data_IF_338726255138
#
_entry.id   IF_338726255138
#
_cell.length_a   1.000
_cell.length_b   1.000
_cell.length_c   1.000
_cell.angle_alpha   90.00
_cell.angle_beta   90.00
_cell.angle_gamma   90.00
#
_symmetry.space_group_name_H-M   'P 1'
#
loop_
_entity.id
_entity.type
_entity.pdbx_description
1 polymer ?
#
# COMPACT_ATOMS: atom_id res chain seq x y z
N UNK A 1 1.35 -58.48 -1.06
CA UNK A 1 -0.24 -57.61 -1.80
C UNK A 1 0.23 -56.44 -1.69
N UNK A 2 1.08 -55.65 -2.56
CA UNK A 2 1.18 -54.16 -2.34
C UNK A 2 1.04 -53.33 -3.32
N UNK A 3 -0.05 -53.42 -4.73
CA UNK A 3 0.14 -52.75 -6.06
C UNK A 3 -1.10 -52.32 -6.10
N UNK A 4 -2.09 -52.43 -5.39
CA UNK A 4 -3.97 -52.56 -5.33
C UNK A 4 -3.97 -50.80 -5.10
N UNK A 5 -3.55 -50.20 -4.18
CA UNK A 5 -3.50 -49.40 -3.50
C UNK A 5 -3.43 -48.09 -3.91
N UNK A 6 -2.16 -47.99 -4.79
CA UNK A 6 -2.25 -46.56 -5.46
C UNK A 6 -2.72 -46.39 -6.52
N UNK A 7 -3.85 -47.42 -7.28
CA UNK A 7 -4.65 -47.18 -8.18
C UNK A 7 -5.88 -46.81 -7.63
N UNK A 8 -6.05 -46.51 -6.77
CA UNK A 8 -7.50 -46.24 -6.11
C UNK A 8 -7.59 -44.63 -5.86
N UNK A 9 -6.11 -44.68 -5.50
CA UNK A 9 -6.08 -43.25 -5.12
C UNK A 9 -5.56 -42.10 -6.58
N UNK A 10 -5.25 -42.51 -7.57
CA UNK A 10 -4.98 -41.91 -8.76
C UNK A 10 -6.27 -41.89 -9.64
N UNK A 11 -7.08 -42.90 -8.89
CA UNK A 11 -8.54 -42.75 -10.19
C UNK A 11 -9.72 -41.76 -9.36
N UNK A 12 -9.55 -41.33 -8.03
CA UNK A 12 -10.04 -40.49 -7.32
C UNK A 12 -9.32 -38.95 -7.85
N UNK A 13 -8.55 -38.97 -7.11
CA UNK A 13 -7.76 -37.67 -8.08
C UNK A 13 -8.29 -37.08 -9.16
N UNK A 14 -8.49 -38.27 -10.86
CA UNK A 14 -9.04 -37.79 -11.88
C UNK A 14 -10.36 -37.43 -11.95
N UNK A 15 -11.43 -38.23 -10.97
CA UNK A 15 -12.86 -37.99 -11.24
C UNK A 15 -12.70 -36.03 -10.46
N UNK A 16 -12.08 -36.12 -9.55
CA UNK A 16 -12.34 -34.96 -8.79
C UNK A 16 -11.80 -33.55 -9.70
N UNK A 17 -11.16 -33.80 -10.33
CA UNK A 17 -10.27 -32.85 -11.91
C UNK A 17 -10.99 -32.27 -12.60
N UNK A 18 -11.68 -33.60 -12.93
CA UNK A 18 -12.88 -33.43 -14.21
C UNK A 18 -13.93 -32.48 -13.71
N UNK A 19 -14.12 -33.14 -12.81
CA UNK A 19 -15.66 -32.03 -12.05
C UNK A 19 -15.34 -30.76 -11.88
N UNK A 20 -14.14 -29.95 -11.61
CA UNK A 20 -13.61 -28.79 -11.49
C UNK A 20 -13.65 -28.20 -12.86
N UNK A 21 -13.76 -29.14 -13.90
CA UNK A 21 -13.29 -28.16 -15.18
C UNK A 21 -14.52 -28.23 -15.63
N UNK A 22 -15.99 -29.09 -15.09
CA UNK A 22 -17.23 -28.65 -15.92
C UNK A 22 -17.77 -27.52 -15.15
N UNK A 23 -17.77 -27.62 -13.93
CA UNK A 23 -18.24 -26.64 -13.62
C UNK A 23 -17.46 -24.57 -14.16
N UNK A 24 -16.13 -24.52 -14.84
CA UNK A 24 -15.47 -23.81 -15.32
C UNK A 24 -16.54 -23.44 -16.62
N UNK A 25 -17.03 -24.18 -17.41
CA UNK A 25 -17.33 -24.27 -18.82
C UNK A 25 -18.67 -23.68 -18.61
N UNK A 26 -19.35 -23.44 -17.64
CA UNK A 26 -20.73 -22.54 -17.64
C UNK A 26 -21.20 -20.89 -17.01
N UNK A 27 -19.66 -20.70 -16.70
CA UNK A 27 -19.95 -19.16 -16.67
C UNK A 27 -19.05 -18.07 -17.87
N UNK A 28 -18.78 -18.73 -18.76
CA UNK A 28 -18.73 -17.98 -19.93
C UNK A 28 -19.91 -18.19 -21.48
N UNK A 29 -20.60 -16.97 -21.31
CA UNK A 29 -21.24 -17.08 -22.14
C UNK A 29 -20.98 -15.49 -23.03
N UNK A 30 -21.29 -15.84 -24.50
CA UNK A 30 -20.38 -14.90 -25.08
C UNK A 30 -21.01 -13.61 -25.65
N UNK A 31 -20.42 -12.71 -26.04
CA UNK A 31 -20.60 -11.14 -26.38
C UNK A 31 -21.87 -10.98 -28.02
N UNK A 32 -22.35 -9.98 -27.75
CA UNK A 32 -22.65 -9.01 -28.93
C UNK A 32 -24.00 -7.87 -28.86
N UNK A 33 -24.22 -6.90 -28.94
CA UNK A 33 -23.93 -6.11 -30.11
C UNK A 33 -24.83 -4.29 -29.42
N UNK A 34 -23.74 -3.63 -29.42
CA UNK A 34 -23.45 -1.69 -30.49
C UNK A 34 -24.73 -1.49 -30.91
N UNK A 35 -25.01 -0.09 -30.02
CA UNK A 35 -25.42 1.25 -30.67
C UNK A 35 -25.35 2.37 -30.30
N UNK A 36 -24.86 2.91 -30.08
CA UNK A 36 -25.32 4.52 -29.76
C UNK A 36 -25.28 5.99 -29.48
N UNK A 37 -24.16 6.47 -29.89
CA UNK A 37 -24.01 8.22 -29.27
C UNK A 37 -25.23 8.96 -29.63
N UNK A 38 -25.07 9.89 -28.64
CA UNK A 38 -25.69 11.41 -29.22
C UNK A 38 -25.89 11.92 -27.96
N UNK A 39 -25.53 13.35 -27.54
CA UNK A 39 -25.60 14.08 -27.08
C UNK A 39 -27.23 15.06 -26.19
N UNK A 40 -27.35 15.67 -24.87
CA UNK A 40 -27.83 16.62 -24.56
C UNK A 40 -28.13 16.86 -23.07
N UNK A 41 -27.69 18.23 -22.58
CA UNK A 41 -27.88 18.63 -21.36
C UNK A 41 -29.33 18.71 -20.75
N UNK A 42 -29.17 18.44 -19.45
CA UNK A 42 -30.00 19.32 -18.14
C UNK A 42 -29.45 18.67 -16.85
N UNK A 43 -29.55 19.81 -16.19
CA UNK A 43 -29.50 20.15 -14.89
C UNK A 43 -30.77 20.03 -13.67
N UNK A 44 -30.36 18.57 -12.77
CA UNK A 44 -31.09 18.82 -11.49
C UNK A 44 -30.41 18.57 -10.70
N UNK A 45 -31.15 18.76 -9.25
CA UNK A 45 -30.23 18.50 -8.21
C UNK A 45 -30.85 17.34 -7.11
N UNK A 46 -30.42 16.76 -6.52
CA UNK A 46 -30.83 16.07 -5.33
C UNK A 46 -30.27 14.74 -5.35
N UNK A 47 -29.98 14.24 -3.94
CA UNK A 47 -30.21 13.46 -3.09
C UNK A 47 -29.14 11.75 -3.12
N UNK A 48 -28.28 11.91 -1.98
CA UNK A 48 -27.52 10.41 -1.98
C UNK A 48 -28.66 9.04 -1.52
N UNK A 49 -28.06 7.83 -2.50
CA UNK A 49 -28.95 6.95 -1.73
C UNK A 49 -28.71 6.15 -0.43
N UNK A 50 -29.59 6.48 0.33
CA UNK A 50 -29.73 5.93 1.90
C UNK A 50 -29.88 4.62 1.17
N UNK A 51 -29.07 3.49 1.87
CA UNK A 51 -29.40 1.73 1.68
C UNK A 51 -30.98 1.46 2.69
N UNK A 52 -32.08 1.06 1.94
CA UNK A 52 -32.99 0.81 2.27
C UNK A 52 -33.24 -0.20 2.63
N UNK A 53 -33.80 -0.38 3.97
CA UNK A 53 -34.41 -1.84 4.77
C UNK A 53 -35.77 -2.05 3.70
N UNK A 54 -35.37 -3.40 3.24
CA UNK A 54 -37.02 -4.21 3.64
C UNK A 54 -36.79 -4.86 4.45
N UNK A 55 -37.90 -4.54 5.11
CA UNK A 55 -38.45 -5.43 6.43
C UNK A 55 -40.02 -6.05 5.53
N UNK A 56 -40.32 -7.46 5.64
CA UNK A 56 -41.53 -8.39 6.22
C UNK A 56 -41.09 -9.71 6.75
N UNK A 57 -42.26 -10.38 7.24
CA UNK A 57 -42.00 -10.89 8.10
C UNK A 57 -42.64 -12.20 7.87
N UNK A 58 -41.80 -13.18 8.29
CA UNK A 58 -42.86 -14.14 9.46
C UNK A 58 -42.51 -15.17 10.41
N UNK A 59 -43.00 -14.89 11.47
CA UNK A 59 -43.07 -17.00 12.29
C UNK A 59 -41.64 -17.34 12.67
N UNK A 60 -41.32 -16.66 13.86
CA UNK A 60 -40.69 -17.82 14.75
C UNK A 60 -39.89 -17.29 16.01
N UNK A 61 -40.45 -17.53 17.25
CA UNK A 61 -40.32 -17.51 18.20
C UNK A 61 -38.64 -17.96 18.92
N UNK A 62 -37.57 -17.66 18.26
CA UNK A 62 -35.94 -17.68 18.56
C UNK A 62 -35.76 -16.99 19.58
N UNK A 63 -35.47 -16.97 21.04
CA UNK A 63 -34.49 -15.45 21.90
C UNK A 63 -33.39 -14.60 20.91
N UNK A 64 -33.99 -14.15 20.10
CA UNK A 64 -33.06 -12.63 18.99
C UNK A 64 -31.82 -12.43 20.55
N UNK A 65 -31.22 -13.44 20.49
CA UNK A 65 -29.61 -12.39 21.51
C UNK A 65 -29.76 -11.01 20.66
N UNK A 66 -30.52 -10.24 21.06
CA UNK A 66 -30.13 -8.66 20.51
C UNK A 66 -28.57 -8.81 21.05
N UNK A 67 -27.63 -9.40 19.59
CA UNK A 67 -26.20 -9.00 19.46
C UNK A 67 -26.04 -7.47 19.68
N UNK A 68 -25.52 -6.95 20.55
CA UNK A 68 -25.54 -5.40 20.70
C UNK A 68 -24.93 -4.86 19.14
N UNK A 69 -25.69 -4.28 18.27
CA UNK A 69 -25.39 -3.49 17.35
C UNK A 69 -24.55 -2.53 17.51
N UNK A 70 -23.41 -2.86 18.10
CA UNK A 70 -22.27 -2.06 18.55
C UNK A 70 -22.29 -0.98 17.61
N UNK A 71 -22.47 0.62 17.28
CA UNK A 71 -22.34 1.87 16.23
C UNK A 71 -21.32 1.68 15.38
N UNK A 72 -21.22 1.52 14.21
CA UNK A 72 -20.79 1.40 13.12
C UNK A 72 -19.05 2.20 13.21
N UNK A 73 -19.12 3.08 14.05
CA UNK A 73 -18.12 3.87 14.36
C UNK A 73 -17.22 3.48 15.59
N UNK A 74 -17.77 2.19 16.26
CA UNK A 74 -17.39 1.31 17.45
C UNK A 74 -16.36 0.58 16.30
N UNK A 75 -17.24 -0.15 15.57
CA UNK A 75 -16.61 -1.41 14.80
C UNK A 75 -15.03 -0.81 13.95
N UNK A 76 -15.10 0.37 13.59
CA UNK A 76 -14.39 1.17 12.72
C UNK A 76 -13.33 1.33 14.15
N UNK A 77 -13.48 1.79 14.95
CA UNK A 77 -12.32 1.77 15.52
C UNK A 77 -11.57 0.73 16.34
N UNK A 78 -12.80 -0.35 16.31
CA UNK A 78 -11.87 -1.78 16.86
C UNK A 78 -11.30 -2.17 16.02
N UNK A 79 -11.66 -2.38 14.30
CA UNK A 79 -10.79 -3.00 13.24
C UNK A 79 -9.87 -2.05 12.72
N UNK A 80 -9.48 -1.00 13.33
CA UNK A 80 -8.41 -0.56 12.87
C UNK A 80 -7.02 -0.41 13.96
N UNK A 81 -7.69 -0.94 15.52
CA UNK A 81 -6.84 -1.48 16.38
C UNK A 81 -6.15 -2.96 15.65
N UNK A 82 -6.67 -3.67 15.38
CA UNK A 82 -6.94 -4.81 14.81
C UNK A 82 -4.86 -5.22 13.76
N UNK A 83 -4.23 -6.08 14.26
CA UNK A 83 -3.29 -6.26 13.15
C UNK A 83 -4.14 -6.81 11.70
N UNK A 84 -3.09 -6.50 11.22
CA UNK A 84 -3.39 -6.10 9.06
C UNK A 84 -4.10 -7.78 9.18
N UNK A 85 -3.51 -8.95 9.14
CA UNK A 85 -4.22 -9.87 9.46
C UNK A 85 -5.27 -10.91 10.11
N UNK A 86 -5.50 -10.09 11.46
CA UNK A 86 -6.52 -10.28 12.23
C UNK A 86 -7.98 -9.83 11.81
N UNK A 87 -7.96 -8.64 11.14
CA UNK A 87 -8.82 -7.69 10.17
C UNK A 87 -8.95 -8.64 9.01
N UNK A 88 -7.79 -9.05 8.20
CA UNK A 88 -8.27 -10.20 7.04
C UNK A 88 -9.25 -11.13 7.60
N UNK A 89 -8.76 -12.00 8.47
CA UNK A 89 -9.73 -12.98 8.35
C UNK A 89 -11.06 -12.66 9.00
N UNK A 90 -11.23 -11.51 10.22
CA UNK A 90 -12.28 -11.33 10.44
C UNK A 90 -13.31 -11.26 9.13
N UNK A 91 -12.54 -10.76 8.10
CA UNK A 91 -13.11 -10.55 6.64
C UNK A 91 -13.76 -11.93 6.35
N UNK A 92 -13.44 -12.57 6.36
CA UNK A 92 -13.95 -14.11 6.32
C UNK A 92 -15.34 -14.91 6.83
N UNK A 93 -15.40 -14.12 7.88
CA UNK A 93 -16.31 -14.42 9.13
C UNK A 93 -18.15 -13.80 8.47
N UNK A 94 -18.14 -12.26 7.84
CA UNK A 94 -19.24 -11.93 7.20
C UNK A 94 -19.18 -11.07 6.46
N UNK A 95 -20.00 -10.77 5.75
CA UNK A 95 -19.81 -9.20 4.76
C UNK A 95 -19.73 -7.71 5.38
N UNK A 96 -19.93 -7.77 6.57
CA UNK A 96 -19.84 -6.38 7.38
C UNK A 96 -18.49 -6.33 7.34
N UNK A 97 -17.66 -7.58 8.04
CA UNK A 97 -16.45 -7.58 8.11
C UNK A 97 -15.61 -7.49 6.55
N UNK A 98 -16.28 -7.93 5.49
CA UNK A 98 -15.41 -7.60 4.20
C UNK A 98 -15.82 -6.14 3.95
N UNK A 99 -16.59 -5.33 4.75
CA UNK A 99 -16.63 -3.91 4.38
C UNK A 99 -15.71 -3.31 4.51
N UNK A 100 -15.38 -3.80 6.34
CA UNK A 100 -14.48 -2.87 6.83
C UNK A 100 -13.23 -3.45 6.56
N UNK A 101 -12.83 -4.34 6.71
CA UNK A 101 -11.59 -5.08 5.59
C UNK A 101 -11.13 -3.84 4.19
N UNK A 102 -12.37 -3.71 3.36
CA UNK A 102 -12.32 -3.24 2.14
C UNK A 102 -11.42 -1.90 2.52
N UNK A 103 -12.12 -0.96 3.71
CA UNK A 103 -11.70 0.05 3.71
C UNK A 103 -10.70 0.05 4.92
N UNK A 104 -10.11 -0.71 5.12
CA UNK A 104 -9.14 -1.07 6.81
C UNK A 104 -7.75 -0.19 6.79
N UNK A 105 -7.35 1.01 7.08
CA UNK A 105 -6.38 2.28 7.10
C UNK A 105 -5.57 2.30 7.21
N UNK A 106 -4.80 0.44 7.80
CA UNK A 106 -3.29 0.36 8.03
C UNK A 106 -2.74 -0.73 7.36
N UNK A 107 -2.22 -0.10 5.99
CA UNK A 107 -1.41 -1.51 5.38
C UNK A 107 0.13 -1.82 5.60
N UNK A 108 0.02 -3.25 5.63
CA UNK A 108 1.62 -3.36 6.07
C UNK A 108 1.79 -4.91 5.26
N UNK A 109 2.63 -5.14 4.35
CA UNK A 109 3.06 -5.70 3.27
C UNK A 109 4.47 -6.30 3.78
N UNK A 110 4.91 -6.43 4.28
CA UNK A 110 6.48 -7.23 4.85
C UNK A 110 6.63 -8.81 4.66
N UNK A 111 7.76 -9.04 4.30
CA UNK A 111 8.09 -10.53 4.42
C UNK A 111 7.37 -11.49 5.62
N UNK A 112 7.55 -10.56 6.83
CA UNK A 112 6.81 -11.61 8.61
C UNK A 112 5.03 -11.41 8.10
N UNK A 113 4.90 -10.48 7.55
CA UNK A 113 3.28 -10.48 7.51
C UNK A 113 2.79 -11.48 6.59
N UNK A 114 3.26 -11.54 5.48
CA UNK A 114 2.59 -12.35 4.38
C UNK A 114 3.58 -13.78 4.34
N UNK A 115 4.63 -13.79 4.41
CA UNK A 115 5.53 -15.34 4.14
C UNK A 115 6.65 -15.43 5.59
N UNK A 116 5.83 -15.82 6.42
CA UNK A 116 6.56 -15.79 7.80
C UNK A 116 7.39 -17.23 7.64
N UNK A 117 6.85 -18.33 6.83
CA UNK A 117 8.23 -19.52 6.62
C UNK A 117 9.21 -19.25 6.23
N UNK A 118 8.82 -18.55 5.12
CA UNK A 118 10.53 -18.12 4.10
C UNK A 118 10.96 -16.64 3.93
N UNK A 119 12.24 -16.38 3.42
CA UNK A 119 13.14 -15.70 3.40
C UNK A 119 13.05 -15.06 2.16
N UNK A 120 12.11 -13.88 1.68
CA UNK A 120 11.68 -13.57 0.48
C UNK A 120 12.97 -12.77 -0.22
N UNK A 121 14.21 -12.68 0.63
CA UNK A 121 15.84 -12.02 -0.25
C UNK A 121 16.70 -13.21 -0.84
N UNK A 122 16.42 -14.40 -0.77
CA UNK A 122 16.34 -15.38 -0.65
C UNK A 122 15.70 -16.43 -1.25
N UNK A 123 14.85 -16.23 -1.48
CA UNK A 123 13.29 -17.37 -2.05
C UNK A 123 13.62 -17.22 -3.60
N UNK A 124 12.71 -18.06 -4.43
CA UNK A 124 13.03 -18.65 -5.67
C UNK A 124 11.91 -17.21 -6.38
N UNK A 125 11.85 -17.17 -7.34
CA UNK A 125 11.16 -16.47 -8.85
C UNK A 125 9.57 -16.51 -7.89
N UNK A 126 9.35 -17.51 -7.99
CA UNK A 126 7.76 -18.36 -7.58
C UNK A 126 7.39 -17.94 -6.34
N UNK A 127 8.40 -17.78 -5.15
CA UNK A 127 7.72 -17.46 -3.66
C UNK A 127 7.23 -15.77 -4.13
N UNK A 128 8.04 -15.35 -4.74
CA UNK A 128 8.47 -13.36 -4.59
C UNK A 128 6.80 -13.33 -5.41
N UNK A 129 6.83 -14.42 -6.66
CA UNK A 129 5.77 -13.73 -7.44
C UNK A 129 4.45 -14.19 -6.41
N UNK A 130 4.22 -14.92 -5.87
CA UNK A 130 3.08 -15.31 -4.48
C UNK A 130 2.98 -14.31 -3.95
N UNK A 131 3.70 -13.64 -3.59
CA UNK A 131 3.76 -12.59 -2.60
C UNK A 131 3.43 -11.75 -3.16
N UNK A 132 4.08 -10.99 -4.11
CA UNK A 132 3.54 -10.36 -4.49
C UNK A 132 2.11 -10.12 -5.72
N UNK A 133 1.68 -11.74 -6.17
CA UNK A 133 0.15 -11.56 -6.32
C UNK A 133 -0.59 -11.18 -5.57
N UNK A 134 0.00 -11.62 -4.04
CA UNK A 134 -1.19 -11.15 -2.45
C UNK A 134 -0.93 -10.10 -2.35
N UNK A 135 -0.43 -9.08 -2.62
CA UNK A 135 -0.78 -7.51 -2.55
C UNK A 135 -1.54 -7.04 -3.53
N UNK A 136 -1.37 -7.74 -4.72
CA UNK A 136 -2.29 -7.26 -6.13
C UNK A 136 -3.34 -7.20 -5.74
N UNK A 137 -3.96 -8.92 -5.03
CA UNK A 137 -5.32 -9.03 -4.42
C UNK A 137 -5.74 -8.07 -3.52
N UNK A 138 -4.85 -7.83 -3.02
CA UNK A 138 -5.05 -6.68 -1.58
C UNK A 138 -5.53 -5.82 -1.92
N UNK A 139 -4.67 -4.96 -3.08
CA UNK A 139 -5.24 -3.33 -3.31
C UNK A 139 -6.33 -3.44 -4.11
N UNK A 140 -6.06 -4.53 -5.05
CA UNK A 140 -7.33 -4.34 -6.56
C UNK A 140 -8.73 -4.69 -6.01
N UNK A 141 -8.84 -5.41 -4.43
CA UNK A 141 -9.96 -5.72 -4.19
C UNK A 141 -10.53 -4.28 -3.22
N UNK A 142 -9.74 -2.80 -2.74
CA UNK A 142 -10.01 -1.88 -1.70
C UNK A 142 -11.10 -0.88 -2.30
N UNK A 143 -11.84 -0.95 -1.93
CA UNK A 143 -12.70 0.65 -2.09
C UNK A 143 -11.79 1.85 -2.45
N UNK A 144 -11.87 2.56 -3.28
CA UNK A 144 -10.70 3.88 -3.65
C UNK A 144 -10.97 5.03 -2.53
N UNK A 145 -12.28 4.77 -2.34
CA UNK A 145 -13.24 5.98 -1.59
C UNK A 145 -12.37 6.37 0.24
N UNK A 146 -12.05 4.73 0.52
CA UNK A 146 -11.62 4.97 1.40
C UNK A 146 -10.02 4.82 1.97
N UNK A 147 -9.87 5.82 1.98
CA UNK A 147 -8.06 6.08 1.54
C UNK A 147 -7.09 5.56 3.07
N UNK A 148 -5.96 4.69 2.66
CA UNK A 148 -5.11 4.22 3.51
C UNK A 148 -4.49 5.38 4.44
N UNK A 149 -4.36 5.39 5.59
CA UNK A 149 -3.71 6.18 6.36
C UNK A 149 -1.92 5.87 6.60
N UNK A 150 -1.78 4.64 6.92
CA UNK A 150 -0.31 3.66 6.67
C UNK A 150 -0.30 2.88 5.62
N UNK A 151 0.70 3.23 4.62
CA UNK A 151 1.32 2.21 3.70
C UNK A 151 2.79 1.49 4.27
N UNK A 152 2.66 0.53 4.49
CA UNK A 152 4.35 0.22 4.53
C UNK A 152 4.52 -1.05 3.78
N UNK A 153 5.31 -1.03 2.18
CA UNK A 153 5.21 -1.69 1.77
C UNK A 153 6.70 -2.02 1.26
N UNK A 154 6.94 -3.91 1.43
CA UNK A 154 8.25 -3.93 1.46
C UNK A 154 8.42 -5.04 -0.29
N UNK A 155 8.39 -4.56 -1.33
CA UNK A 155 8.80 -5.05 -2.67
C UNK A 155 9.84 -5.89 -2.67
N UNK A 156 9.54 -7.08 -3.40
CA UNK A 156 10.48 -7.84 -4.04
C UNK A 156 10.93 -7.85 -5.34
N UNK A 157 11.68 -7.91 -6.09
CA UNK A 157 12.21 -7.82 -7.72
C UNK A 157 12.32 -9.37 -7.74
N UNK A 158 11.86 -9.98 -8.68
CA UNK A 158 11.95 -11.41 -9.01
C UNK A 158 13.36 -11.03 -9.69
N UNK A 159 13.90 -12.27 -9.79
CA UNK A 159 15.24 -12.48 -9.85
C UNK A 159 15.45 -12.88 -11.21
N UNK A 160 14.73 -12.97 -12.29
CA UNK A 160 14.40 -13.39 -13.37
C UNK A 160 14.23 -11.92 -14.33
N UNK A 161 13.91 -10.88 -13.85
CA UNK A 161 13.80 -9.19 -14.30
C UNK A 161 12.72 -9.02 -15.05
N UNK A 162 11.51 -10.08 -15.06
CA UNK A 162 10.25 -10.16 -15.70
C UNK A 162 9.78 -9.33 -15.44
N UNK A 163 9.06 -9.18 -14.55
CA UNK A 163 8.34 -8.21 -13.50
C UNK A 163 9.05 -6.47 -13.47
N UNK A 164 8.76 -5.49 -14.29
CA UNK A 164 9.16 -4.44 -14.03
C UNK A 164 8.22 -3.62 -13.27
N UNK A 165 9.09 -2.65 -12.73
CA UNK A 165 8.51 -1.70 -11.52
C UNK A 165 6.95 -1.12 -11.76
N UNK A 166 6.55 -1.36 -13.01
CA UNK A 166 4.95 -0.96 -13.13
C UNK A 166 4.19 -1.72 -12.19
N UNK A 167 4.06 -2.67 -11.83
CA UNK A 167 3.06 -3.03 -10.70
C UNK A 167 3.72 -2.53 -9.48
N UNK A 168 4.80 -2.12 -9.03
CA UNK A 168 4.99 -1.29 -7.80
C UNK A 168 4.09 0.23 -8.15
N UNK A 169 4.56 0.61 -9.17
CA UNK A 169 3.93 1.90 -9.64
C UNK A 169 2.38 2.34 -9.50
N UNK A 170 1.75 0.98 -9.86
CA UNK A 170 0.32 0.89 -9.92
C UNK A 170 -0.01 0.89 -8.52
N UNK A 171 0.77 -0.02 -7.69
CA UNK A 171 -0.12 -0.50 -6.08
C UNK A 171 0.15 1.01 -5.24
N UNK A 172 1.43 1.75 -6.03
CA UNK A 172 1.71 3.04 -5.10
C UNK A 172 0.73 4.35 -5.66
N UNK A 173 0.30 3.96 -6.59
CA UNK A 173 -0.73 4.73 -6.93
C UNK A 173 -2.60 4.45 -6.59
N UNK A 174 -2.51 3.40 -6.58
CA UNK A 174 -3.56 2.86 -5.37
C UNK A 174 -4.04 2.57 -4.50
N UNK A 175 -2.82 3.28 -3.59
CA UNK A 175 -3.05 2.96 -2.33
C UNK A 175 -2.31 4.10 -1.41
N UNK A 176 -1.59 5.52 -2.36
CA UNK A 176 -1.46 6.57 -1.75
C UNK A 176 -2.37 7.79 -1.68
N UNK A 177 -3.40 7.80 -1.06
CA UNK A 177 -4.22 8.76 -1.20
C UNK A 177 -3.72 9.89 -0.80
N UNK A 178 -5.29 11.18 -0.28
CA UNK A 178 -4.89 12.37 0.18
C UNK A 178 -5.16 12.03 2.08
N UNK A 179 -5.42 10.67 2.37
CA UNK A 179 -5.31 10.53 3.83
C UNK A 179 -4.30 9.66 3.99
N UNK A 180 -3.24 10.10 3.60
CA UNK A 180 -1.87 8.71 3.79
C UNK A 180 -0.91 9.81 4.68
N UNK A 181 -0.90 9.06 5.79
CA UNK A 181 0.13 9.86 7.01
C UNK A 181 1.31 9.60 7.26
N UNK A 182 1.80 8.32 6.43
CA UNK A 182 2.55 7.34 7.14
C UNK A 182 3.22 6.37 5.61
N UNK A 183 3.94 6.81 4.36
CA UNK A 183 4.13 5.95 3.67
C UNK A 183 6.14 5.69 4.05
N UNK A 184 6.09 4.60 3.90
CA UNK A 184 7.52 2.88 4.14
C UNK A 184 6.83 2.76 2.88
N UNK A 185 8.59 2.67 1.77
CA UNK A 185 8.61 1.72 1.06
C UNK A 185 10.22 1.29 0.84
N UNK A 186 10.36 -0.35 0.84
CA UNK A 186 11.46 -0.68 0.87
C UNK A 186 11.61 -1.46 -0.57
N UNK A 187 12.48 -1.54 -1.31
CA UNK A 187 12.60 -1.99 -2.68
C UNK A 187 13.86 -2.95 -2.48
N UNK A 188 13.45 -4.05 -2.75
CA UNK A 188 14.67 -5.57 -2.48
C UNK A 188 15.05 -5.88 -3.86
N UNK A 189 15.95 -4.98 -4.76
CA UNK A 189 16.57 -5.24 -5.77
C UNK A 189 17.93 -5.59 -5.98
N UNK A 190 18.79 -5.93 -6.84
CA UNK A 190 20.10 -5.59 -7.06
C UNK A 190 20.32 -4.87 -7.20
N UNK A 191 20.21 -4.04 -8.18
CA UNK A 191 20.32 -2.76 -8.23
C UNK A 191 19.39 -1.29 -8.04
N UNK A 192 19.28 -0.02 -7.59
CA UNK A 192 18.36 0.75 -7.42
C UNK A 192 17.91 1.08 -8.69
N UNK A 193 17.38 0.70 -9.50
CA UNK A 193 16.64 1.26 -10.52
C UNK A 193 15.04 1.67 -10.25
N UNK A 194 14.37 1.93 -9.77
CA UNK A 194 12.73 1.94 -9.17
C UNK A 194 13.23 3.56 -9.00
N UNK A 195 12.46 4.31 -9.96
CA UNK A 195 12.57 5.60 -9.47
C UNK A 195 11.00 6.30 -9.04
N UNK A 196 11.30 6.69 -7.57
CA UNK A 196 10.16 6.78 -6.86
C UNK A 196 8.88 8.26 -7.90
N UNK A 197 7.49 7.80 -8.03
CA UNK A 197 6.72 8.59 -8.57
C UNK A 197 6.77 9.89 -7.92
N UNK A 198 7.28 10.68 -7.70
CA UNK A 198 7.54 12.14 -7.03
C UNK A 198 5.64 12.54 -6.92
N UNK A 199 5.02 12.35 -7.68
CA UNK A 199 3.91 13.08 -8.35
C UNK A 199 2.85 12.67 -6.97
N UNK A 200 3.15 11.65 -6.15
CA UNK A 200 2.42 11.11 -5.46
C UNK A 200 2.76 12.04 -3.90
N UNK A 201 3.77 12.89 -4.07
CA UNK A 201 4.01 13.41 -2.81
C UNK A 201 3.83 15.21 -3.19
N UNK A 202 2.53 15.74 -4.51
CA UNK A 202 2.40 16.68 -4.98
C UNK A 202 1.41 17.13 -3.70
N UNK A 203 0.84 18.54 -3.65
CA UNK A 203 -0.41 19.08 -3.38
C UNK A 203 -1.45 17.90 -3.83
N UNK A 204 -1.26 17.75 -5.07
CA UNK A 204 -2.52 16.65 -5.39
C UNK A 204 -3.09 15.94 -4.25
N UNK A 205 -1.78 14.88 -3.75
CA UNK A 205 -2.14 13.92 -2.81
C UNK A 205 -2.50 14.50 -1.68
N UNK A 206 -2.87 15.90 -1.14
CA UNK A 206 -3.39 16.40 0.14
C UNK A 206 -2.18 16.80 1.21
N UNK A 207 -1.05 16.73 0.84
CA UNK A 207 -0.28 17.02 1.29
C UNK A 207 0.01 16.69 3.02
N UNK A 208 -0.89 15.54 3.14
CA UNK A 208 -0.91 15.21 4.42
C UNK A 208 0.25 13.75 5.09
N UNK A 209 1.09 13.58 4.54
CA UNK A 209 2.31 12.66 4.07
C UNK A 209 3.52 13.07 5.97
N UNK A 210 3.00 12.80 6.78
CA UNK A 210 3.83 12.82 7.92
C UNK A 210 5.17 12.16 8.02
N UNK A 211 5.39 10.71 7.32
CA UNK A 211 6.58 10.53 7.76
C UNK A 211 6.89 9.64 6.52
N UNK A 212 7.89 10.34 5.89
CA UNK A 212 8.18 9.44 4.53
C UNK A 212 9.60 7.99 4.69
N UNK A 213 9.52 7.09 4.56
CA UNK A 213 10.42 6.26 4.70
C UNK A 213 10.90 5.44 3.35
N UNK A 214 12.09 5.73 2.39
CA UNK A 214 12.43 5.43 1.63
C UNK A 214 13.33 4.16 1.72
N UNK A 215 13.51 3.23 0.95
CA UNK A 215 15.16 2.26 0.74
C UNK A 215 15.42 1.84 -0.35
N UNK A 216 16.63 1.88 -1.11
CA UNK A 216 16.93 1.53 -1.94
C UNK A 216 16.44 1.62 -3.44
N UNK A 217 15.63 2.82 -2.94
CA UNK A 217 14.88 3.49 -4.69
C UNK A 217 15.83 4.58 -5.42
N UNK A 218 15.28 5.41 -6.38
CA UNK A 218 15.85 6.84 -6.83
C UNK A 218 14.55 7.96 -6.12
N UNK A 219 14.85 9.26 -6.27
CA UNK A 219 13.88 10.17 -5.83
C UNK A 219 14.67 11.25 -6.87
N UNK A 220 13.87 11.85 -7.49
CA UNK A 220 13.62 13.17 -8.48
C UNK A 220 12.49 14.04 -8.61
N UNK A 221 12.98 14.86 -7.74
CA UNK A 221 11.65 15.56 -7.58
C UNK A 221 11.71 17.42 -8.89
N UNK A 222 10.49 16.56 -9.55
CA UNK A 222 10.62 17.53 -11.14
C UNK A 222 9.35 19.45 -10.83
N UNK A 223 8.94 19.05 -9.43
CA UNK A 223 8.11 20.15 -9.03
C UNK A 223 8.33 20.86 -7.50
N UNK A 224 7.29 21.72 -7.12
CA UNK A 224 6.81 21.91 -5.96
C UNK A 224 5.85 20.56 -5.29
N UNK A 225 6.81 20.02 -4.17
CA UNK A 225 6.40 19.21 -3.66
C UNK A 225 5.04 19.90 -2.88
N UNK A 226 4.34 18.76 -2.17
CA UNK A 226 3.38 18.85 -0.80
C UNK A 226 3.72 18.81 0.14
N UNK A 227 5.17 18.87 0.51
CA UNK A 227 5.49 17.97 2.09
C UNK A 227 5.31 19.03 3.20
N UNK A 228 4.21 19.80 3.39
CA UNK A 228 3.93 20.78 4.19
C UNK A 228 3.85 20.48 5.82
N UNK A 229 3.23 18.91 5.66
CA UNK A 229 2.93 18.08 7.12
C UNK A 229 3.85 16.98 6.89
N UNK A 230 5.18 17.06 6.38
CA UNK A 230 6.47 15.79 6.71
C UNK A 230 7.34 16.04 7.93
N UNK A 231 7.25 15.35 9.07
CA UNK A 231 7.67 15.53 9.88
C UNK A 231 9.23 14.58 10.42
N UNK A 232 9.17 13.25 9.60
CA UNK A 232 10.15 12.86 9.43
C UNK A 232 9.93 11.94 8.01
N UNK A 233 12.02 12.24 7.79
CA UNK A 233 11.98 11.99 6.70
C UNK A 233 13.25 10.80 6.85
N UNK A 234 13.57 10.04 6.18
CA UNK A 234 14.40 8.40 6.26
C UNK A 234 14.72 8.29 4.82
N UNK A 235 15.72 8.84 4.34
CA UNK A 235 16.24 8.07 3.21
C UNK A 235 17.34 6.93 3.41
N UNK A 236 17.11 5.91 2.76
CA UNK A 236 18.50 4.80 3.00
C UNK A 236 18.97 4.20 1.73
N UNK A 237 19.60 4.22 1.27
CA UNK A 237 20.12 3.45 0.13
C UNK A 237 19.67 4.23 -1.01
N UNK A 238 19.24 5.39 -1.15
CA UNK A 238 18.52 6.38 -1.64
C UNK A 238 19.03 6.59 -2.71
N UNK A 239 19.12 6.73 -4.20
CA UNK A 239 19.48 7.80 -5.14
C UNK A 239 18.53 9.14 -5.22
N UNK A 240 19.75 10.08 -4.39
CA UNK A 240 19.18 11.56 -4.48
C UNK A 240 20.29 12.26 -4.66
N UNK A 241 20.40 13.45 -5.31
CA UNK A 241 21.82 14.73 -5.20
C UNK A 241 21.38 15.91 -3.92
N UNK A 242 21.98 16.51 -3.93
CA UNK A 242 22.09 17.37 -2.78
C UNK A 242 20.78 18.41 -3.61
N UNK A 243 20.72 18.82 -4.42
CA UNK A 243 19.58 20.08 -5.26
C UNK A 243 18.52 18.97 -5.22
N UNK A 244 18.30 17.82 -5.02
CA UNK A 244 16.95 17.15 -5.28
C UNK A 244 16.38 17.73 -3.70
N UNK A 245 17.49 16.92 -3.10
CA UNK A 245 17.25 16.94 -1.48
C UNK A 245 16.69 18.43 -1.19
N UNK A 246 17.44 19.48 -1.79
CA UNK A 246 17.26 20.77 -1.42
C UNK A 246 15.79 21.31 -1.47
N UNK A 247 15.39 20.41 -2.53
CA UNK A 247 13.83 20.91 -3.03
C UNK A 247 13.04 20.35 -2.36
N UNK A 248 12.97 18.96 -1.69
CA UNK A 248 12.08 17.92 -1.12
C UNK A 248 12.29 18.97 0.77
N UNK A 249 13.52 19.48 1.23
CA UNK A 249 13.56 20.48 2.62
C UNK A 249 12.86 21.48 2.43
N UNK A 250 13.29 22.07 1.35
CA UNK A 250 12.28 23.53 1.00
C UNK A 250 11.09 23.55 1.33
N UNK A 251 10.11 22.46 0.90
CA UNK A 251 8.71 22.13 1.00
C UNK A 251 8.18 21.58 2.53
N UNK A 252 9.37 21.18 2.90
CA UNK A 252 9.05 20.33 3.88
C UNK A 252 9.19 21.22 5.70
N UNK A 253 8.43 22.03 5.94
CA UNK A 253 8.86 23.44 7.00
C UNK A 253 8.21 22.42 8.33
N UNK A 254 7.77 21.63 8.31
CA UNK A 254 7.02 20.69 9.61
C UNK A 254 8.23 20.07 9.54
N UNK A 255 9.32 19.77 9.02
CA UNK A 255 10.36 18.54 9.59
C UNK A 255 11.34 18.51 10.68
N UNK A 256 10.53 17.62 11.29
CA UNK A 256 11.40 17.43 13.11
C UNK A 256 12.56 16.32 13.07
N UNK A 257 12.50 15.34 11.92
CA UNK A 257 13.86 14.18 11.80
C UNK A 257 13.91 14.18 10.66
N UNK A 258 15.46 14.25 9.83
CA UNK A 258 15.75 14.03 8.85
C UNK A 258 17.10 12.73 9.18
N UNK A 259 16.69 11.87 8.42
CA UNK A 259 17.65 10.77 8.50
C UNK A 259 17.72 10.54 7.05
N UNK A 260 19.44 10.19 6.54
CA UNK A 260 20.38 9.78 5.37
C UNK A 260 21.14 9.20 5.39
N UNK A 261 21.05 7.70 5.21
CA UNK A 261 21.73 6.53 5.51
C UNK A 261 22.31 6.06 3.94
N UNK A 262 23.57 6.27 3.78
CA UNK A 262 23.87 5.71 2.48
C UNK A 262 23.48 6.10 1.73
N UNK A 263 23.58 7.47 1.32
CA UNK A 263 23.25 8.34 0.52
C UNK A 263 23.73 9.04 -1.02
N UNK A 264 24.43 8.09 -1.29
CA UNK A 264 25.94 8.52 -2.46
C UNK A 264 25.88 9.32 -3.20
N UNK A 265 24.88 9.83 -3.50
CA UNK A 265 24.49 10.92 -4.59
C UNK A 265 24.92 12.45 -4.18
N UNK A 266 24.87 12.30 -2.83
CA UNK A 266 24.59 13.74 -2.10
C UNK A 266 26.19 14.18 -1.84
N UNK A 267 26.49 15.20 -2.45
CA UNK A 267 27.90 15.97 -2.42
C UNK A 267 28.04 16.97 -1.45
N UNK A 268 26.69 17.37 -1.54
CA UNK A 268 26.63 18.77 -0.28
C UNK A 268 25.42 18.74 -0.26
N UNK A 269 25.09 18.93 1.42
CA UNK A 269 23.87 18.92 2.30
C UNK A 269 23.77 20.79 2.47
N UNK A 270 22.77 20.84 1.98
CA UNK A 270 22.32 22.30 2.44
C UNK A 270 20.70 22.14 3.24
N UNK A 271 21.39 22.51 4.80
CA UNK A 271 19.31 22.54 4.93
C UNK A 271 19.02 24.01 5.49
N UNK A 272 17.95 24.19 4.94
CA UNK A 272 17.60 25.42 4.75
C UNK A 272 16.82 26.16 6.09
N UNK A 273 17.01 27.84 6.12
CA UNK A 273 16.63 27.93 7.48
C UNK A 273 15.45 28.18 7.98
N UNK A 274 14.80 27.63 7.18
CA UNK A 274 12.91 27.48 6.98
C UNK A 274 12.57 26.35 7.78
N UNK A 275 13.78 25.40 8.06
CA UNK A 275 13.63 24.33 8.96
C UNK A 275 13.56 24.49 10.90
N UNK A 276 12.35 25.46 10.89
CA UNK A 276 12.52 25.87 12.45
C UNK A 276 12.57 24.69 13.46
N UNK A 277 11.78 23.32 12.48
CA UNK A 277 11.55 22.14 13.73
C UNK A 277 12.62 20.88 13.87
N UNK A 278 13.22 21.01 12.77
CA UNK A 278 14.49 20.30 12.68
C UNK A 278 15.23 20.47 13.97
N UNK A 279 14.37 18.98 14.62
CA UNK A 279 15.64 18.97 16.14
C UNK A 279 16.25 17.10 15.85
N UNK A 280 16.76 16.54 14.57
CA UNK A 280 17.37 15.61 14.83
C UNK A 280 17.55 15.76 13.19
N UNK A 281 19.20 15.22 13.51
CA UNK A 281 19.65 14.89 12.46
C UNK A 281 20.59 13.81 12.17
N UNK A 282 20.70 12.72 11.44
CA UNK A 282 21.24 11.93 10.99
C UNK A 282 21.60 11.54 9.80
N UNK A 283 23.21 11.55 9.37
CA UNK A 283 23.74 11.04 8.39
C UNK A 283 24.79 10.30 8.43
N UNK A 284 24.80 8.82 7.74
CA UNK A 284 25.59 7.60 7.81
C UNK A 284 25.70 6.94 6.98
N UNK A 285 27.50 7.08 6.61
CA UNK A 285 27.71 6.30 5.77
C UNK A 285 27.68 6.41 4.16
N UNK A 286 27.51 8.24 3.62
CA UNK A 286 26.91 9.02 2.67
C UNK A 286 28.54 8.71 1.81
N UNK A 287 29.06 8.04 1.12
CA UNK A 287 30.41 8.14 0.97
C UNK A 287 31.11 9.63 0.03
N UNK A 288 30.11 10.44 -0.83
CA UNK A 288 30.26 11.25 -1.38
C UNK A 288 30.24 12.81 -0.81
N UNK A 289 29.62 12.32 0.70
CA UNK A 289 29.58 14.10 1.29
C UNK A 289 30.33 14.65 1.78
N UNK A 290 30.76 15.71 1.18
CA UNK A 290 31.92 16.94 1.84
C UNK A 290 31.73 17.48 2.77
N UNK A 291 30.26 18.20 2.56
CA UNK A 291 29.59 19.11 3.46
C UNK A 291 28.22 19.15 3.82
N UNK A 292 28.66 19.60 4.70
CA UNK A 292 27.10 20.24 5.03
C UNK A 292 26.79 21.28 6.36
N UNK A 293 25.69 21.94 5.21
CA UNK A 293 25.81 23.37 5.58
C UNK A 293 24.26 23.28 6.51
N UNK A 294 24.23 23.93 7.88
CA UNK A 294 22.85 23.86 8.50
C UNK A 294 22.90 25.03 8.68
N UNK A 295 21.79 25.87 8.13
CA UNK A 295 21.14 26.70 8.34
C UNK A 295 19.83 26.70 9.61
N UNK A 296 19.33 25.59 9.75
CA UNK A 296 18.18 25.31 10.84
C UNK A 296 18.17 25.79 12.05
N UNK A 297 17.71 26.75 12.83
CA UNK A 297 18.31 27.02 14.39
C UNK A 297 18.11 26.05 15.05
N UNK A 298 17.51 24.73 15.40
CA UNK A 298 16.90 24.02 16.42
C UNK A 298 17.33 22.63 16.52
N UNK A 299 18.13 22.77 15.86
CA UNK A 299 19.19 20.87 15.52
C UNK A 299 19.57 21.08 17.27
N UNK A 300 19.12 19.53 17.94
CA UNK A 300 19.61 19.48 19.06
C UNK A 300 20.25 17.88 19.12
N UNK A 301 20.22 17.04 18.19
CA UNK A 301 20.65 16.18 17.60
C UNK A 301 21.54 15.65 16.65
N UNK A 302 22.78 15.34 16.61
CA UNK A 302 23.23 15.40 15.56
C UNK A 302 24.27 14.12 15.21
#
# INVERSE_FOLDING_TARGET
MGLMGLNRLMSTQRKRKQRRNRCRIQALGNPRDIDGWSAASSVSKADSPLCRHDVSSHGGKEARYLDPVLPEEVWCRIYSLLQMQDAACAACVSRSFLGYWRCYPNLTFTNETMCPKENLKTAGSNVIRDYNNQIDRVLTNRSSADGVAKLKLDYHVPPDGAESYHRLDSWLQMAVTPRTKELELLVWSKEASFDFPCILLSDMCGGSIQKLLLFKCALRPTSQLGLRSLRTLHLRDVRVTGEELGCLLSSSIALEHLKLVYCDDIVRLEIPCLLQRLSFLEVAGCMNLQVIENKAPNLSQF
#
